data_IF_973801681911
#
_entry.id   IF_973801681911
#
_cell.length_a   1.000
_cell.length_b   1.000
_cell.length_c   1.000
_cell.angle_alpha   90.00
_cell.angle_beta   90.00
_cell.angle_gamma   90.00
#
_symmetry.space_group_name_H-M   'P 1'
#
loop_
_entity.id
_entity.type
_entity.pdbx_description
1 polymer ?
#
# COMPACT_ATOMS: atom_id res chain seq x y z
N UNK A 1 11.43 4.44 -63.24
CA UNK A 1 10.91 5.37 -63.00
C UNK A 1 9.56 5.63 -61.88
N UNK A 2 8.65 5.13 -62.92
CA UNK A 2 7.70 4.65 -62.04
C UNK A 2 6.97 4.11 -60.68
N UNK A 3 8.15 3.08 -60.73
CA UNK A 3 7.93 2.22 -59.24
C UNK A 3 8.83 2.98 -58.46
N UNK A 4 9.42 3.40 -58.68
CA UNK A 4 10.34 4.34 -57.38
C UNK A 4 9.54 5.64 -57.06
N UNK A 5 8.58 5.93 -58.07
CA UNK A 5 8.31 6.96 -57.86
C UNK A 5 6.51 6.48 -55.98
N UNK A 6 6.24 5.28 -56.73
CA UNK A 6 5.16 4.76 -56.22
C UNK A 6 5.38 4.06 -55.29
N UNK A 7 6.61 3.65 -54.65
CA UNK A 7 7.33 3.23 -53.72
C UNK A 7 7.39 4.38 -52.44
N UNK A 8 8.18 5.05 -53.14
CA UNK A 8 8.36 6.44 -52.14
C UNK A 8 7.01 7.36 -51.50
N UNK A 9 5.97 7.01 -52.22
CA UNK A 9 4.36 7.93 -52.01
C UNK A 9 4.03 6.71 -51.03
N UNK A 10 3.94 5.36 -51.20
CA UNK A 10 3.68 4.33 -50.25
C UNK A 10 4.25 4.76 -48.86
N UNK A 11 5.37 4.59 -49.20
CA UNK A 11 6.29 4.85 -47.67
C UNK A 11 6.16 6.40 -47.41
N UNK A 12 5.93 7.16 -48.11
CA UNK A 12 5.37 8.51 -47.52
C UNK A 12 4.70 8.20 -46.38
N UNK A 13 3.37 7.98 -47.06
CA UNK A 13 1.95 7.29 -46.98
C UNK A 13 1.70 6.95 -45.34
N UNK A 14 2.72 5.69 -45.45
CA UNK A 14 3.28 4.87 -44.24
C UNK A 14 3.72 5.49 -42.96
N UNK A 15 5.00 6.42 -43.20
CA UNK A 15 5.32 7.10 -42.25
C UNK A 15 4.59 7.89 -41.75
N UNK A 16 3.54 9.13 -42.46
CA UNK A 16 2.46 9.69 -41.97
C UNK A 16 1.28 8.84 -40.85
N UNK A 17 1.10 8.38 -41.57
CA UNK A 17 0.15 6.82 -40.51
C UNK A 17 0.52 6.64 -39.47
N UNK A 18 2.18 6.00 -39.47
CA UNK A 18 2.54 5.75 -38.11
C UNK A 18 2.75 6.60 -37.12
N UNK A 19 3.36 7.96 -37.64
CA UNK A 19 3.67 9.41 -36.39
C UNK A 19 2.19 9.63 -36.39
N UNK A 20 1.00 9.83 -36.78
CA UNK A 20 -0.27 10.12 -36.57
C UNK A 20 -0.97 8.95 -35.31
N UNK A 21 -0.81 7.86 -35.57
CA UNK A 21 -1.03 6.61 -34.25
C UNK A 21 0.04 7.01 -33.31
N UNK A 22 1.06 7.25 -33.13
CA UNK A 22 1.76 7.47 -32.20
C UNK A 22 1.61 9.28 -31.21
N UNK A 23 1.39 10.09 -32.27
CA UNK A 23 0.75 11.43 -31.87
C UNK A 23 -0.76 11.01 -30.57
N UNK A 24 -1.43 10.35 -31.38
CA UNK A 24 -2.70 9.71 -30.91
C UNK A 24 -2.54 8.60 -29.44
N UNK A 25 -1.41 8.07 -29.71
CA UNK A 25 -1.34 7.11 -28.14
C UNK A 25 -0.53 8.01 -27.11
N UNK A 26 0.25 8.79 -27.29
CA UNK A 26 1.11 9.74 -26.60
C UNK A 26 0.16 10.48 -25.49
N UNK A 27 -0.91 11.41 -26.90
CA UNK A 27 -1.96 12.44 -26.21
C UNK A 27 -2.91 11.46 -25.30
N UNK A 28 -3.10 10.01 -25.25
CA UNK A 28 -3.97 9.32 -24.55
C UNK A 28 -2.86 8.80 -22.99
N UNK A 29 -2.27 8.49 -23.28
CA UNK A 29 -1.13 7.92 -22.09
C UNK A 29 -0.46 9.38 -21.20
N UNK A 30 -0.79 10.78 -21.93
CA UNK A 30 -0.75 11.61 -21.40
C UNK A 30 -1.83 11.89 -20.15
N UNK A 31 -2.85 12.30 -21.01
CA UNK A 31 -4.26 11.88 -19.91
C UNK A 31 -4.54 11.12 -19.37
N UNK A 32 -3.89 9.71 -19.52
CA UNK A 32 -4.11 9.03 -18.47
C UNK A 32 -3.05 9.15 -16.77
N UNK A 33 -2.34 9.58 -17.50
CA UNK A 33 -1.35 10.23 -16.39
C UNK A 33 -1.61 11.06 -15.75
N UNK A 34 -2.09 12.34 -15.82
CA UNK A 34 -2.54 13.32 -15.48
C UNK A 34 -3.87 12.86 -14.81
N UNK A 35 -4.80 12.25 -14.78
CA UNK A 35 -6.12 11.41 -14.30
C UNK A 35 -5.40 10.59 -13.01
N UNK A 36 -4.41 10.07 -13.27
CA UNK A 36 -3.89 9.91 -11.81
C UNK A 36 -3.20 10.43 -11.18
N UNK A 37 -2.73 10.96 -11.95
CA UNK A 37 -2.12 12.09 -10.65
C UNK A 37 -3.30 13.15 -9.87
N UNK A 38 -4.30 13.07 -10.48
CA UNK A 38 -4.97 14.14 -10.31
C UNK A 38 -5.74 13.06 -8.62
N UNK A 39 -6.38 12.05 -9.15
CA UNK A 39 -6.77 11.05 -8.48
C UNK A 39 -5.71 10.89 -7.00
N UNK A 40 -4.65 10.79 -7.09
CA UNK A 40 -3.52 10.47 -5.97
C UNK A 40 -3.69 11.77 -5.45
N UNK A 41 -3.78 13.15 -5.63
CA UNK A 41 -3.92 14.79 -5.09
C UNK A 41 -4.94 14.37 -4.35
N UNK A 42 -6.83 14.20 -5.10
CA UNK A 42 -7.49 13.78 -4.35
C UNK A 42 -7.46 12.92 -3.27
N UNK A 43 -6.73 11.64 -3.34
CA UNK A 43 -6.49 10.88 -2.11
C UNK A 43 -6.06 11.19 -1.03
N UNK A 44 -4.75 12.22 -1.38
CA UNK A 44 -3.70 12.85 -0.08
C UNK A 44 -4.59 13.68 0.18
N UNK A 45 -5.29 14.26 -0.10
CA UNK A 45 -6.26 15.46 0.58
C UNK A 45 -7.59 14.47 1.42
N UNK A 46 -8.12 14.01 1.02
CA UNK A 46 -8.94 12.74 1.75
C UNK A 46 -7.85 12.40 2.55
N UNK A 47 -6.84 11.77 3.10
CA UNK A 47 -6.48 10.97 3.79
C UNK A 47 -6.30 12.35 4.93
N UNK A 48 -5.76 13.67 4.25
CA UNK A 48 -5.75 15.00 5.40
C UNK A 48 -6.64 14.98 6.15
N UNK A 49 -7.45 15.35 5.60
CA UNK A 49 -8.95 15.75 5.98
C UNK A 49 -9.35 14.75 7.02
N UNK A 50 -9.29 13.83 6.82
CA UNK A 50 -9.43 12.15 8.17
C UNK A 50 -8.54 12.73 8.86
N UNK A 51 -7.35 12.95 8.93
CA UNK A 51 -6.20 12.88 10.01
C UNK A 51 -6.46 14.38 10.55
N UNK A 52 -6.77 15.29 10.05
CA UNK A 52 -7.23 16.57 10.87
C UNK A 52 -8.56 16.07 11.72
N UNK A 53 -9.51 15.93 11.02
CA UNK A 53 -10.59 15.90 11.61
C UNK A 53 -10.60 14.52 12.60
N UNK A 54 -10.04 13.18 12.47
CA UNK A 54 -9.95 12.30 13.46
C UNK A 54 -8.58 11.51 14.24
N UNK A 55 -7.60 12.24 13.71
CA UNK A 55 -6.63 12.10 14.13
C UNK A 55 -5.67 13.26 14.78
N UNK A 56 -4.48 13.06 15.53
CA UNK A 56 -3.91 13.65 16.55
C UNK A 56 -2.45 14.48 15.45
N UNK A 57 -2.26 15.74 15.31
CA UNK A 57 -1.42 16.85 14.77
C UNK A 57 -0.19 16.41 14.84
N UNK A 58 0.16 15.39 16.17
CA UNK A 58 1.77 15.64 17.14
C UNK A 58 2.26 14.04 16.84
N UNK A 59 1.54 14.01 16.03
CA UNK A 59 1.98 12.44 15.70
C UNK A 59 3.01 12.28 14.88
N UNK A 60 4.59 11.12 15.37
CA UNK A 60 5.46 10.91 15.15
C UNK A 60 5.55 9.45 14.82
N UNK A 61 6.29 8.95 13.38
CA UNK A 61 7.02 7.71 13.80
C UNK A 61 7.51 6.90 14.69
N UNK A 62 8.19 7.72 15.31
CA UNK A 62 9.16 7.08 16.20
C UNK A 62 8.53 7.19 17.23
N UNK A 63 7.60 7.38 17.71
CA UNK A 63 6.28 7.31 18.75
C UNK A 63 6.40 6.02 19.46
N UNK A 64 6.58 5.92 20.98
CA UNK A 64 6.24 4.64 21.40
C UNK A 64 4.51 5.06 22.10
N UNK A 65 3.72 3.88 21.16
CA UNK A 65 2.63 3.41 21.59
C UNK A 65 2.56 2.33 22.96
N UNK A 66 1.53 2.33 23.78
CA UNK A 66 1.05 1.82 24.83
C UNK A 66 -0.32 1.48 24.13
N UNK A 67 -0.43 0.22 23.82
CA UNK A 67 -2.07 -0.32 23.92
C UNK A 67 -2.16 -1.55 25.05
N UNK A 68 -3.22 -1.70 25.58
CA UNK A 68 -4.17 -2.53 26.13
C UNK A 68 -4.81 -3.68 24.99
N UNK A 69 -4.37 -4.92 25.10
CA UNK A 69 -4.86 -5.80 24.72
C UNK A 69 -5.53 -7.02 25.24
N UNK A 70 -6.63 -6.98 25.47
CA UNK A 70 -7.26 -8.33 26.11
C UNK A 70 -7.19 -7.83 27.61
N UNK A 71 -6.55 -6.82 28.04
CA UNK A 71 -6.08 -6.26 29.73
C UNK A 71 -4.35 -6.47 29.21
N UNK A 72 -3.65 -6.83 28.77
CA UNK A 72 -2.30 -7.07 28.88
C UNK A 72 -1.88 -6.00 28.07
N UNK A 73 -1.07 -5.03 28.95
CA UNK A 73 -0.17 -3.64 28.64
C UNK A 73 0.71 -3.90 27.43
N UNK A 74 0.59 -3.67 26.23
CA UNK A 74 1.63 -4.23 25.16
C UNK A 74 2.46 -2.73 24.49
N UNK A 75 3.82 -2.48 24.74
CA UNK A 75 4.76 -1.35 24.07
C UNK A 75 5.21 -1.33 23.05
N UNK A 76 4.84 -0.72 21.86
CA UNK A 76 5.62 -0.68 20.51
C UNK A 76 5.69 0.36 20.13
N UNK A 77 6.63 0.25 18.86
CA UNK A 77 7.38 1.75 18.05
C UNK A 77 5.81 2.08 17.31
N UNK A 78 5.71 3.50 16.92
CA UNK A 78 4.52 3.61 15.66
C UNK A 78 5.47 2.98 14.21
N UNK A 79 6.24 3.38 14.43
CA UNK A 79 7.15 2.82 12.82
C UNK A 79 7.31 1.62 12.53
N UNK A 80 7.02 0.66 13.96
CA UNK A 80 7.07 -1.39 13.46
C UNK A 80 5.53 -1.68 13.57
N UNK A 81 4.59 -0.88 13.64
CA UNK A 81 3.03 -1.40 13.51
C UNK A 81 2.31 -0.81 12.21
N UNK A 82 3.01 0.34 11.53
CA UNK A 82 2.84 1.08 10.24
C UNK A 82 3.83 0.76 8.80
N UNK A 83 5.30 -0.21 9.25
CA UNK A 83 5.59 -0.99 8.38
C UNK A 83 4.88 -1.53 7.44
N UNK A 84 4.12 -1.98 7.86
CA UNK A 84 2.91 -3.03 6.43
C UNK A 84 2.03 -1.87 6.05
N UNK A 85 2.08 -0.99 4.84
CA UNK A 85 1.26 -0.15 4.36
C UNK A 85 -0.04 -1.11 3.77
N UNK A 86 -1.43 -0.57 4.08
CA UNK A 86 -2.54 -1.03 3.49
C UNK A 86 -2.97 -1.74 4.35
N UNK A 87 -2.44 -2.65 5.45
CA UNK A 87 -3.04 -3.13 6.49
C UNK A 87 -3.90 -2.50 7.51
N UNK A 88 -4.78 -3.33 8.24
CA UNK A 88 -5.33 -3.22 9.35
C UNK A 88 -5.13 -2.34 10.52
N UNK A 89 -3.77 -2.93 10.62
CA UNK A 89 -2.64 -2.59 11.76
C UNK A 89 -2.08 -0.85 11.17
N UNK A 90 -2.06 -0.82 10.21
CA UNK A 90 -1.55 -0.06 9.44
C UNK A 90 -2.07 1.71 9.72
N UNK A 91 -3.79 1.31 9.18
CA UNK A 91 -4.67 1.90 9.52
C UNK A 91 -4.78 2.36 10.88
N UNK A 92 -4.92 1.53 11.76
CA UNK A 92 -5.22 2.02 13.29
C UNK A 92 -4.01 2.67 14.13
N UNK A 93 -2.95 2.50 13.64
CA UNK A 93 -1.60 3.05 14.41
C UNK A 93 -1.20 4.18 13.41
N UNK A 94 -1.47 4.60 12.12
CA UNK A 94 -0.93 5.37 11.21
C UNK A 94 -0.94 7.00 12.02
N UNK A 95 -1.69 6.95 13.23
CA UNK A 95 -2.51 8.86 13.86
C UNK A 95 -3.47 9.22 13.25
N UNK A 96 -3.60 8.55 11.97
CA UNK A 96 -5.24 9.37 11.27
C UNK A 96 -6.72 9.26 12.43
N UNK A 97 -6.62 8.35 13.13
CA UNK A 97 -7.96 7.94 13.68
C UNK A 97 -7.78 8.20 15.68
N UNK A 98 -6.37 8.60 15.55
CA UNK A 98 -6.03 8.62 17.20
C UNK A 98 -7.10 9.02 17.90
N UNK A 99 -8.19 9.68 17.36
CA UNK A 99 -9.18 10.63 18.32
C UNK A 99 -10.46 9.59 18.52
N UNK A 100 -10.65 8.56 17.48
CA UNK A 100 -11.77 8.13 17.29
C UNK A 100 -10.94 6.30 17.94
N UNK A 101 -10.08 6.04 17.81
CA UNK A 101 -9.71 4.81 18.41
C UNK A 101 -10.42 4.65 19.88
N UNK A 102 -10.60 3.59 20.53
CA UNK A 102 -10.83 3.37 21.76
C UNK A 102 -9.72 3.33 22.52
N UNK A 103 -9.86 4.01 23.56
CA UNK A 103 -9.03 4.10 24.59
C UNK A 103 -9.25 3.49 26.28
N UNK A 104 -8.89 3.06 26.96
CA UNK A 104 -9.11 2.74 28.21
C UNK A 104 -8.55 3.35 29.62
N UNK A 105 -8.83 3.15 30.72
CA UNK A 105 -8.65 3.99 31.37
C UNK A 105 -7.51 4.94 31.87
N UNK A 106 -6.28 4.25 31.47
CA UNK A 106 -5.20 4.98 31.23
C UNK A 106 -4.67 5.67 30.01
N UNK A 107 -5.68 5.61 28.77
CA UNK A 107 -5.17 6.61 27.80
C UNK A 107 -4.84 6.12 26.78
N UNK A 108 -4.74 4.20 26.88
CA UNK A 108 -3.92 3.69 25.86
C UNK A 108 -5.07 2.81 25.16
N UNK A 109 -4.48 2.64 23.89
CA UNK A 109 -5.60 1.97 22.64
C UNK A 109 -5.54 0.68 23.30
N UNK A 110 -7.18 0.34 23.00
CA UNK A 110 -7.68 -0.86 23.54
C UNK A 110 -8.03 -2.13 22.44
N UNK A 111 -7.90 -3.21 22.50
CA UNK A 111 -8.08 -3.91 21.37
C UNK A 111 -8.59 -4.95 22.12
N UNK A 112 -9.83 -5.60 21.96
CA UNK A 112 -10.24 -6.73 22.14
C UNK A 112 -10.28 -7.87 21.40
N UNK A 113 -8.51 -8.52 21.68
CA UNK A 113 -7.83 -9.45 21.22
C UNK A 113 -7.64 -10.42 21.80
N UNK A 114 -6.87 -11.31 21.12
CA UNK A 114 -6.03 -12.57 21.96
C UNK A 114 -4.50 -11.67 22.63
N UNK A 115 -4.05 -11.30 23.33
CA UNK A 115 -2.57 -10.49 23.62
C UNK A 115 -1.06 -11.44 22.73
N UNK A 116 -1.87 -12.97 23.44
CA UNK A 116 -0.54 -13.41 22.98
C UNK A 116 -0.18 -13.47 21.22
N UNK A 117 -1.99 -13.64 20.58
CA UNK A 117 -1.62 -13.52 19.50
C UNK A 117 -1.20 -12.50 18.52
N UNK A 118 -1.70 -11.39 19.05
CA UNK A 118 -0.73 -9.64 18.86
C UNK A 118 0.20 -9.96 19.07
N UNK A 119 1.17 -10.02 20.26
CA UNK A 119 2.39 -10.31 20.46
C UNK A 119 3.38 -10.74 19.43
N UNK A 120 3.12 -12.20 18.82
CA UNK A 120 3.46 -12.56 17.78
C UNK A 120 3.44 -12.04 16.56
N UNK A 121 2.51 -10.77 16.01
CA UNK A 121 1.98 -9.84 14.85
C UNK A 121 2.85 -8.87 15.27
N UNK A 122 3.03 -8.06 16.22
CA UNK A 122 3.85 -7.10 16.63
C UNK A 122 5.66 -8.07 16.30
N UNK A 123 6.20 -8.66 16.74
CA UNK A 123 7.03 -9.18 16.77
C UNK A 123 7.92 -10.23 15.06
N UNK A 124 6.57 -10.12 14.61
CA UNK A 124 6.62 -10.25 12.54
C UNK A 124 6.96 -9.65 12.06
N UNK A 125 5.90 -8.30 12.24
CA UNK A 125 6.24 -6.49 11.64
C UNK A 125 7.52 -6.34 12.41
N UNK A 126 8.19 -6.78 13.43
CA UNK A 126 9.29 -5.81 13.49
C UNK A 126 10.63 -6.77 13.31
N UNK A 127 10.33 -8.24 12.81
CA UNK A 127 11.35 -9.09 12.29
C UNK A 127 11.71 -8.19 10.24
N UNK A 128 10.01 -8.11 10.00
CA UNK A 128 9.77 -7.92 8.94
C UNK A 128 10.70 -6.45 8.53
N UNK A 129 10.78 -5.63 9.50
CA UNK A 129 11.25 -4.30 9.12
C UNK A 129 12.62 -4.05 9.22
N UNK A 130 13.19 -5.33 10.19
CA UNK A 130 14.88 -5.22 10.41
C UNK A 130 15.17 -5.88 10.04
N UNK A 131 14.94 -7.42 9.00
CA UNK A 131 15.29 -8.32 8.70
C UNK A 131 15.14 -8.84 6.88
N UNK A 132 16.28 -8.86 6.53
CA UNK A 132 16.44 -9.19 4.58
C UNK A 132 16.38 -10.31 4.40
N UNK A 133 16.14 -11.47 5.78
CA UNK A 133 16.34 -13.10 5.34
C UNK A 133 14.90 -13.81 5.79
N UNK A 134 15.05 -14.98 4.77
CA UNK A 134 13.82 -15.33 4.53
C UNK A 134 13.00 -17.27 5.69
N UNK A 135 13.06 -16.55 6.57
CA UNK A 135 12.80 -17.62 7.76
C UNK A 135 11.75 -16.42 8.63
N UNK A 136 10.88 -16.04 7.93
CA UNK A 136 9.49 -15.19 8.80
C UNK A 136 8.50 -16.13 9.44
N UNK A 137 8.19 -17.60 9.20
CA UNK A 137 7.19 -18.56 9.69
C UNK A 137 7.50 -18.60 10.89
N UNK A 138 8.96 -18.78 12.01
CA UNK A 138 9.19 -18.93 13.11
C UNK A 138 8.82 -17.70 14.30
N UNK A 139 8.55 -16.74 13.50
CA UNK A 139 7.76 -15.77 14.30
C UNK A 139 6.57 -15.22 14.27
N UNK A 140 6.16 -16.08 13.22
CA UNK A 140 4.55 -16.13 12.87
C UNK A 140 4.13 -17.56 13.77
N UNK A 141 4.77 -17.73 14.90
CA UNK A 141 4.54 -19.10 15.20
C UNK A 141 3.55 -18.63 16.61
N UNK A 142 2.66 -19.44 17.34
CA UNK A 142 1.95 -19.46 18.61
C UNK A 142 1.68 -20.70 18.72
N UNK A 143 1.87 -20.81 20.15
CA UNK A 143 0.75 -22.32 21.00
C UNK A 143 0.44 -23.09 20.17
N UNK A 144 0.12 -24.28 19.90
CA UNK A 144 -0.98 -25.00 19.30
C UNK A 144 -2.26 -24.91 19.72
N UNK A 145 -3.09 -24.43 20.74
CA UNK A 145 -4.06 -23.69 20.95
C UNK A 145 -4.41 -22.48 20.83
N UNK A 146 -2.95 -21.31 20.03
CA UNK A 146 -3.75 -20.45 19.54
C UNK A 146 -4.12 -20.55 18.28
N UNK A 147 -3.44 -21.22 17.49
CA UNK A 147 -3.43 -21.46 15.99
C UNK A 147 -4.56 -20.95 15.01
N UNK A 148 -5.60 -21.25 15.48
CA UNK A 148 -6.95 -20.95 14.98
C UNK A 148 -7.43 -19.38 14.82
N UNK A 149 -7.21 -19.20 16.23
CA UNK A 149 -7.49 -17.76 16.94
C UNK A 149 -6.54 -16.80 16.27
N UNK A 150 -4.62 -16.98 16.09
CA UNK A 150 -4.10 -16.49 15.19
C UNK A 150 -4.60 -15.94 14.07
N UNK A 151 -4.75 -17.38 12.98
CA UNK A 151 -5.19 -16.72 12.11
C UNK A 151 -6.16 -16.13 11.34
N UNK A 152 -7.42 -16.15 12.48
CA UNK A 152 -8.55 -15.09 12.36
C UNK A 152 -8.15 -13.52 12.48
N UNK A 153 -6.85 -13.28 13.45
CA UNK A 153 -6.08 -12.40 13.73
C UNK A 153 -5.57 -12.14 12.79
N UNK A 154 -4.98 -12.76 12.07
CA UNK A 154 -4.30 -12.36 10.74
C UNK A 154 -4.88 -11.78 9.53
N UNK A 155 -5.90 -12.44 9.33
CA UNK A 155 -7.17 -12.24 8.44
C UNK A 155 -7.85 -11.09 9.16
N UNK A 156 -8.13 -10.93 9.85
CA UNK A 156 -8.79 -9.58 10.61
C UNK A 156 -7.95 -7.99 10.61
N UNK A 157 -6.40 -8.37 10.38
CA UNK A 157 -5.73 -7.59 10.23
C UNK A 157 -5.21 -7.07 9.28
N UNK A 158 -5.53 -8.33 8.10
CA UNK A 158 -5.45 -8.17 6.73
C UNK A 158 -3.61 -8.27 6.70
N UNK A 159 -3.40 -9.13 7.49
CA UNK A 159 -1.91 -9.26 7.04
C UNK A 159 -1.12 -10.16 6.52
N UNK A 160 -2.20 -11.10 6.42
CA UNK A 160 -1.77 -12.42 5.52
C UNK A 160 -2.53 -11.87 4.39
N UNK A 161 -1.51 -11.74 2.86
CA UNK A 161 -2.01 -11.90 1.58
C UNK A 161 -1.38 -12.58 1.14
N UNK A 162 -0.63 -13.84 1.55
CA UNK A 162 -0.35 -15.09 0.53
C UNK A 162 -1.15 -16.09 0.32
N UNK A 163 -2.40 -15.49 0.08
CA UNK A 163 -3.72 -16.63 -0.79
C UNK A 163 -3.94 -15.37 -1.42
N UNK A 164 -3.88 -14.33 -2.17
CA UNK A 164 -4.25 -14.18 -3.10
C UNK A 164 -3.36 -14.32 -4.16
N UNK A 165 -3.23 -15.66 -5.09
CA UNK A 165 -2.41 -14.97 -6.61
C UNK A 165 -2.13 -13.84 -7.28
N UNK A 166 -1.14 -13.36 -7.08
CA UNK A 166 -0.09 -13.36 -8.70
C UNK A 166 1.46 -13.04 -8.20
N UNK A 167 2.34 -13.68 -9.04
CA UNK A 167 3.72 -14.29 -8.83
C UNK A 167 4.04 -12.83 -9.64
N UNK A 168 3.94 -11.66 -8.95
CA UNK A 168 4.18 -10.21 -9.77
C UNK A 168 5.36 -9.82 -8.54
N UNK A 169 6.40 -10.07 -9.14
CA UNK A 169 7.81 -9.18 -8.46
C UNK A 169 7.37 -7.91 -8.43
N UNK A 170 7.21 -7.64 -7.03
CA UNK A 170 6.94 -6.16 -6.41
C UNK A 170 7.89 -5.47 -7.23
N UNK A 171 8.47 -4.54 -7.71
CA UNK A 171 8.65 -3.34 -8.19
C UNK A 171 9.41 -3.13 -6.49
N UNK A 172 10.70 -2.67 -5.90
CA UNK A 172 10.94 -2.32 -5.20
C UNK A 172 10.35 -0.40 -4.81
N UNK A 173 10.10 -0.16 -4.03
CA UNK A 173 9.89 1.35 -3.70
C UNK A 173 10.98 1.30 -2.60
N UNK A 174 11.98 2.64 -2.42
CA UNK A 174 12.84 3.37 -2.16
C UNK A 174 11.99 4.10 -1.05
N UNK A 175 12.72 4.48 -0.03
CA UNK A 175 11.85 5.11 1.34
C UNK A 175 12.22 6.68 0.99
N UNK A 176 12.29 7.51 0.43
CA UNK A 176 11.87 8.63 0.05
C UNK A 176 10.88 8.90 -0.90
N UNK A 177 10.03 8.17 -1.38
CA UNK A 177 8.71 8.42 -2.46
C UNK A 177 9.02 8.93 -3.36
N UNK A 178 10.39 8.53 -4.18
CA UNK A 178 10.57 8.97 -5.27
C UNK A 178 10.15 7.61 -6.49
N UNK A 179 9.71 7.60 -7.25
CA UNK A 179 9.60 6.51 -8.47
C UNK A 179 10.74 6.61 -8.85
N UNK A 180 11.43 5.48 -8.88
CA UNK A 180 12.58 4.93 -9.20
C UNK A 180 12.16 4.56 -10.81
N UNK A 181 11.47 5.35 -11.85
CA UNK A 181 11.65 5.26 -12.81
C UNK A 181 11.61 6.54 -13.86
N UNK A 182 11.86 7.28 -13.78
CA UNK A 182 12.16 9.15 -14.04
C UNK A 182 12.63 8.33 -15.59
N UNK A 183 12.06 9.00 -17.31
CA UNK A 183 12.23 8.48 -18.07
C UNK A 183 13.83 9.45 -18.46
N UNK A 184 13.87 10.55 -17.71
CA UNK A 184 15.00 11.27 -17.56
C UNK A 184 16.69 10.90 -17.61
N UNK A 185 16.68 10.22 -16.95
CA UNK A 185 18.13 9.05 -16.69
C UNK A 185 18.67 8.16 -17.45
N UNK A 186 17.21 7.95 -18.30
CA UNK A 186 18.38 7.22 -19.38
C UNK A 186 19.09 7.88 -20.84
N UNK A 187 19.02 8.84 -20.96
CA UNK A 187 20.07 10.09 -21.01
C UNK A 187 21.42 10.47 -21.02
N UNK A 188 21.88 9.78 -19.96
CA UNK A 188 23.21 10.04 -19.14
C UNK A 188 24.19 8.96 -19.43
N UNK A 189 23.93 8.00 -19.42
CA UNK A 189 24.75 7.00 -19.50
C UNK A 189 25.44 6.42 -21.08
N UNK A 190 25.64 7.66 -21.90
CA UNK A 190 26.31 7.41 -23.02
C UNK A 190 27.61 8.93 -22.89
N UNK A 191 28.88 8.30 -22.62
CA UNK A 191 29.78 9.25 -22.42
C UNK A 191 29.56 10.59 -23.67
N UNK A 192 29.47 11.71 -22.73
CA UNK A 192 29.98 13.35 -23.47
C UNK A 192 31.09 13.02 -24.62
N UNK A 193 31.10 12.56 -25.78
CA UNK A 193 32.39 12.81 -26.55
C UNK A 193 32.15 14.13 -27.20
N UNK A 194 32.79 15.10 -26.85
CA UNK A 194 32.59 16.31 -27.53
C UNK A 194 33.29 16.35 -29.04
N UNK A 195 32.84 15.12 -30.13
CA UNK A 195 32.93 15.33 -31.09
C UNK A 195 31.71 15.82 -31.93
N UNK A 196 31.88 16.90 -32.72
CA UNK A 196 30.65 17.44 -34.30
C UNK A 196 30.08 16.44 -34.37
N UNK A 197 28.93 16.48 -33.79
CA UNK A 197 27.67 15.36 -34.33
C UNK A 197 27.47 15.49 -35.90
N UNK A 198 28.16 14.80 -36.42
CA UNK A 198 28.04 14.50 -38.11
C UNK A 198 26.51 13.67 -37.74
N UNK A 199 25.37 14.28 -37.93
CA UNK A 199 23.82 13.61 -37.85
C UNK A 199 24.31 12.69 -39.22
N UNK A 200 24.57 10.95 -39.38
CA UNK A 200 24.16 10.17 -39.76
C UNK A 200 23.19 10.42 -40.34
N UNK A 201 22.60 10.58 -41.32
CA UNK A 201 20.66 10.24 -41.89
C UNK A 201 20.99 8.48 -42.20
N UNK A 202 19.98 8.16 -40.47
CA UNK A 202 20.09 6.66 -40.93
C UNK A 202 19.24 6.25 -41.89
N UNK A 203 19.32 4.93 -42.10
CA UNK A 203 19.75 4.22 -43.65
C UNK A 203 17.63 3.25 -43.05
N UNK A 204 16.85 3.50 -44.27
CA UNK A 204 15.87 3.13 -44.53
C UNK A 204 15.35 1.75 -43.85
N UNK A 205 16.49 0.83 -43.99
CA UNK A 205 16.60 -0.58 -42.92
C UNK A 205 16.97 -1.03 -41.83
N UNK A 206 16.95 0.85 -41.03
CA UNK A 206 16.57 0.37 -39.19
C UNK A 206 15.60 0.89 -39.18
N UNK A 207 14.15 1.57 -39.64
CA UNK A 207 13.32 1.81 -39.19
C UNK A 207 12.23 0.88 -38.69
N UNK A 208 12.02 -0.53 -39.24
CA UNK A 208 11.72 -1.36 -38.46
C UNK A 208 12.20 -1.87 -37.05
N UNK A 209 13.60 -2.03 -36.76
CA UNK A 209 14.27 -1.90 -35.17
C UNK A 209 13.46 -1.35 -34.70
N UNK A 210 13.68 -0.08 -35.22
CA UNK A 210 13.44 0.90 -34.68
C UNK A 210 11.65 1.11 -33.93
N UNK A 211 10.94 1.31 -35.10
CA UNK A 211 9.80 1.14 -34.75
C UNK A 211 8.79 -0.11 -33.73
N UNK A 212 9.43 -1.44 -33.53
CA UNK A 212 9.88 -2.40 -32.96
C UNK A 212 9.83 -2.15 -31.20
N UNK A 213 11.58 -1.35 -31.16
CA UNK A 213 11.65 -0.91 -29.87
C UNK A 213 10.65 0.30 -29.36
N UNK A 214 9.68 0.95 -30.11
CA UNK A 214 9.09 2.30 -29.66
C UNK A 214 8.30 1.67 -29.32
N UNK A 215 7.68 0.26 -30.07
CA UNK A 215 6.23 -0.23 -29.79
C UNK A 215 6.26 -1.21 -28.79
N UNK A 216 7.28 -1.65 -28.25
CA UNK A 216 7.35 -2.16 -27.14
C UNK A 216 7.68 -1.22 -25.96
N UNK A 217 8.47 -0.26 -26.03
CA UNK A 217 8.31 0.51 -24.76
C UNK A 217 7.34 0.90 -24.52
N UNK A 218 5.97 1.42 -25.34
CA UNK A 218 5.04 1.80 -24.95
C UNK A 218 3.77 1.59 -24.90
N UNK A 219 4.19 -0.13 -25.08
CA UNK A 219 3.49 -0.89 -24.65
C UNK A 219 3.76 -1.39 -23.20
N UNK A 220 5.13 -1.23 -23.16
CA UNK A 220 4.93 -1.28 -21.15
C UNK A 220 5.25 -0.47 -20.49
N UNK A 221 5.30 0.99 -20.81
CA UNK A 221 4.56 1.95 -20.79
C UNK A 221 2.89 1.85 -19.84
N UNK A 222 2.33 1.21 -21.17
CA UNK A 222 0.71 1.34 -20.66
C UNK A 222 0.71 0.19 -19.92
N UNK A 223 1.46 -0.88 -19.70
CA UNK A 223 1.42 -2.29 -18.94
C UNK A 223 1.29 -1.49 -17.20
N UNK A 224 2.37 -0.28 -17.00
CA UNK A 224 2.72 0.24 -15.87
C UNK A 224 1.72 1.08 -15.51
N UNK A 225 1.10 2.10 -16.36
CA UNK A 225 0.54 2.76 -15.48
C UNK A 225 -1.01 2.12 -15.71
N UNK A 226 -1.53 0.71 -16.46
CA UNK A 226 -3.14 -0.44 -15.90
C UNK A 226 -2.21 -0.95 -14.42
N UNK A 227 -1.28 -1.33 -14.26
CA UNK A 227 -0.56 -1.42 -12.92
C UNK A 227 -0.80 -0.22 -11.97
N UNK A 228 -0.21 0.96 -12.21
CA UNK A 228 -0.48 2.04 -11.30
C UNK A 228 -2.31 2.47 -10.89
N UNK A 229 -3.36 2.29 -11.98
CA UNK A 229 -4.30 2.47 -12.08
C UNK A 229 -4.58 1.30 -10.87
N UNK A 230 -4.56 0.46 -11.14
CA UNK A 230 -4.89 -0.87 -10.45
C UNK A 230 -4.92 -0.51 -9.04
N UNK A 231 -3.50 -0.11 -8.55
CA UNK A 231 -2.75 0.41 -7.66
C UNK A 231 -3.80 1.06 -6.61
N UNK A 232 -3.93 2.06 -7.49
CA UNK A 232 -4.88 3.37 -6.84
C UNK A 232 -6.08 3.10 -6.42
N UNK A 233 -6.79 2.27 -7.63
CA UNK A 233 -7.96 1.64 -6.92
C UNK A 233 -8.18 0.77 -5.87
N UNK A 234 -7.15 0.07 -5.46
CA UNK A 234 -7.29 -1.18 -4.36
C UNK A 234 -6.61 -0.21 -3.06
N UNK A 235 -6.07 1.12 -3.07
CA UNK A 235 -5.57 2.02 -1.63
C UNK A 235 -6.81 2.47 -1.60
N UNK A 236 -7.58 3.15 -2.39
CA UNK A 236 -8.80 3.79 -2.92
C UNK A 236 -10.00 2.89 -1.94
N UNK A 237 -9.66 1.31 -2.39
CA UNK A 237 -10.95 0.62 -1.49
C UNK A 237 -10.32 0.39 -0.29
N UNK A 238 -9.11 0.19 0.33
CA UNK A 238 -8.60 0.65 1.48
C UNK A 238 -8.59 0.96 2.34
N UNK A 239 -8.89 2.28 1.96
CA UNK A 239 -9.07 3.55 2.72
C UNK A 239 -10.60 3.09 3.12
N UNK A 240 -11.80 3.25 2.17
CA UNK A 240 -13.17 3.23 2.40
C UNK A 240 -13.58 1.59 3.78
N UNK A 241 -12.39 0.72 3.22
CA UNK A 241 -12.62 -0.39 4.28
C UNK A 241 -12.15 0.11 5.89
N UNK A 242 -11.27 0.74 6.23
CA UNK A 242 -10.41 1.80 6.98
C UNK A 242 -11.56 2.25 7.72
N UNK A 243 -12.03 3.21 7.15
CA UNK A 243 -13.27 4.00 7.82
C UNK A 243 -14.25 2.96 8.24
N UNK A 244 -14.36 1.88 7.53
CA UNK A 244 -15.45 0.96 8.17
C UNK A 244 -14.80 0.25 9.35
N UNK A 245 -13.91 -0.39 9.35
CA UNK A 245 -12.92 -1.02 10.42
C UNK A 245 -12.90 -0.25 11.83
N UNK A 246 -12.22 1.16 11.31
CA UNK A 246 -12.28 1.88 12.53
C UNK A 246 -13.42 2.21 12.86
N UNK A 247 -14.61 2.34 12.67
CA UNK A 247 -16.50 2.04 13.06
C UNK A 247 -16.36 1.21 13.78
N UNK A 248 -15.98 -0.02 13.18
CA UNK A 248 -16.15 -0.73 13.88
C UNK A 248 -15.63 -0.75 15.29
N UNK A 249 -14.16 -0.34 15.33
CA UNK A 249 -13.29 -0.52 16.36
C UNK A 249 -13.49 0.58 17.30
N UNK A 250 -14.19 1.68 17.17
CA UNK A 250 -14.13 2.60 17.82
C UNK A 250 -15.63 2.86 18.28
N UNK A 251 -16.59 2.27 18.11
CA UNK A 251 -18.40 2.51 18.40
C UNK A 251 -18.51 2.20 19.63
N UNK A 252 -17.77 2.36 20.82
CA UNK A 252 -18.32 2.04 21.99
C UNK A 252 -17.50 2.75 23.12
N UNK A 253 -17.98 3.40 23.74
CA UNK A 253 -17.85 4.11 24.76
C UNK A 253 -16.89 3.68 25.72
N UNK A 254 -15.80 4.82 26.35
CA UNK A 254 -14.88 3.87 27.23
C UNK A 254 -15.19 3.44 28.03
N UNK A 255 -16.48 3.68 28.67
CA UNK A 255 -17.51 3.05 29.85
C UNK A 255 -17.92 1.37 29.13
N UNK A 256 -17.76 1.72 27.77
CA UNK A 256 -17.95 -0.26 27.35
C UNK A 256 -17.02 -1.20 27.76
N UNK A 257 -15.22 -0.59 28.36
CA UNK A 257 -14.67 -2.02 28.56
C UNK A 257 -15.02 -2.19 29.85
N UNK A 258 -14.52 -3.31 30.43
CA UNK A 258 -14.89 -3.98 31.34
C UNK A 258 -14.08 -4.62 31.82
N UNK A 259 -12.89 -4.42 33.10
CA UNK A 259 -11.71 -4.86 33.58
C UNK A 259 -12.08 -6.02 34.68
N UNK A 260 -11.54 -7.20 34.79
CA UNK A 260 -11.69 -8.31 35.67
C UNK A 260 -10.49 -8.83 35.85
N UNK A 261 -10.53 -9.25 36.96
CA UNK A 261 -8.93 -10.07 37.67
C UNK A 261 -9.62 -11.55 38.02
N UNK A 262 -8.83 -11.91 36.79
CA UNK A 262 -8.97 -13.51 37.02
C UNK A 262 -7.66 -14.34 37.30
N UNK A 263 -7.62 -14.60 38.93
CA UNK A 263 -6.82 -15.66 39.53
C UNK A 263 -5.54 -14.38 39.29
N UNK A 264 -5.27 -13.32 39.60
CA UNK A 264 -3.97 -12.31 39.48
C UNK A 264 -3.84 -11.99 38.07
N UNK A 265 -4.79 -12.78 37.16
CA UNK A 265 -4.11 -12.25 35.55
C UNK A 265 -5.36 -11.25 35.32
N UNK A 266 -4.67 -9.84 34.68
CA UNK A 266 -5.93 -8.60 34.19
C UNK A 266 -6.27 -9.11 33.45
N UNK A 267 -8.39 -9.49 32.56
CA UNK A 267 -8.38 -9.29 31.43
C UNK A 267 -9.51 -7.68 31.04
N UNK A 268 -9.52 -7.22 29.94
CA UNK A 268 -10.41 -6.47 29.62
C UNK A 268 -10.91 -6.81 28.51
N UNK A 269 -12.06 -6.75 28.20
CA UNK A 269 -13.28 -6.59 27.43
C UNK A 269 -14.36 -5.72 26.91
N UNK A 270 -14.74 -6.24 26.34
CA UNK A 270 -15.72 -4.90 25.78
C UNK A 270 -17.28 -5.59 26.14
N UNK A 271 -17.87 -4.86 26.82
CA UNK A 271 -19.77 -4.98 27.74
C UNK A 271 -20.43 -5.49 26.33
N UNK A 272 -20.05 -4.99 25.21
CA UNK A 272 -21.11 -5.47 23.92
C UNK A 272 -20.62 -7.34 23.65
N UNK A 273 -19.28 -7.07 23.67
CA UNK A 273 -19.10 -8.77 23.64
C UNK A 273 -19.29 -9.43 25.00
N UNK A 274 -19.87 -9.27 26.14
CA UNK A 274 -20.27 -9.67 26.83
C UNK A 274 -22.29 -9.83 26.86
N UNK A 275 -22.80 -9.03 25.92
CA UNK A 275 -23.80 -8.90 25.48
C UNK A 275 -24.61 -9.74 24.70
N UNK A 276 -23.42 -10.66 23.61
CA UNK A 276 -23.74 -10.81 22.39
C UNK A 276 -24.80 -11.94 22.35
N UNK A 277 -24.77 -12.61 23.62
CA UNK A 277 -25.68 -14.18 24.32
C UNK A 277 -26.90 -13.56 24.93
N UNK A 278 -28.18 -13.30 23.80
CA UNK A 278 -29.28 -13.07 24.36
C UNK A 278 -29.67 -13.87 26.22
N UNK A 279 -29.91 -13.29 27.47
CA UNK A 279 -29.78 -14.05 29.04
C UNK A 279 -28.67 -14.08 29.46
N UNK A 280 -27.66 -13.65 28.90
CA UNK A 280 -26.83 -13.25 30.23
C UNK A 280 -27.18 -12.22 31.08
N UNK A 281 -26.41 -12.84 32.39
CA UNK A 281 -26.92 -11.61 33.18
C UNK A 281 -25.93 -10.53 33.61
N UNK A 282 -25.25 -10.22 32.69
CA UNK A 282 -24.89 -9.08 31.70
C UNK A 282 -25.47 -7.88 30.94
N UNK A 283 -26.97 -8.65 30.92
CA UNK A 283 -27.54 -7.22 30.18
C UNK A 283 -28.19 -6.19 30.93
#
# INVERSE_FOLDING_TARGET
MEALKRDREVRSKTWENLISAYEQKTGILDKETENIKKDLKELQVKKATLAEKHGDTKVDEDDVIQINVGGKGITARRETLIYKKGTMIEALFSGRWDKETQRDAFDQIFLDVNPECFQSIINYLYVLKHSSEENLSQYLSVGNEFKQIFKHLLLYFEIDHSATQDGRQLCQIDQDGTIVNDPQTVLQAQGVHTGKATWKTLTFNELPDIAKDVKNSLHQEQKSMETAKEELQRVKRNLDKEHDFIKHVSAQSPNDIVNFDVRGTSMAIKRSTLRTFKGSQLD
#
